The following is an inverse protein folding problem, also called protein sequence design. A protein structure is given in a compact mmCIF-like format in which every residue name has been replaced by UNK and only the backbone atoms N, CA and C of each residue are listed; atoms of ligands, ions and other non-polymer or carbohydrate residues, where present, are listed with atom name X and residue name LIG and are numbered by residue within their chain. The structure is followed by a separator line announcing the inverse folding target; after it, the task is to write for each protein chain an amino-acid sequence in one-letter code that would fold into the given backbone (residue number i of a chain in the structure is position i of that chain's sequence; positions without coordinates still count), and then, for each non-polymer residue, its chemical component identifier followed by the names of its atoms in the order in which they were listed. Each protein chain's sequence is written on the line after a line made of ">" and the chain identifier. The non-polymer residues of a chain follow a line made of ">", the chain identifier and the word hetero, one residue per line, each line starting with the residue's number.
data_IF_493168103370
#
_entry.id   IF_493168103370
#
_cell.length_a   1.000
_cell.length_b   1.000
_cell.length_c   1.000
_cell.angle_alpha   90.00
_cell.angle_beta   90.00
_cell.angle_gamma   90.00
#
_symmetry.space_group_name_H-M   'P 1'
#
loop_
_entity.id
_entity.type
_entity.pdbx_description
1 polymer ?
#
# COMPACT_ATOMS: atom_id res chain seq x y z
N UNK A 1 39.20 -8.12 -37.40
CA UNK A 1 38.63 -8.95 -37.67
C UNK A 1 37.03 -9.52 -37.07
N UNK A 2 35.75 -8.96 -38.06
CA UNK A 2 34.99 -9.73 -37.45
C UNK A 2 34.57 -10.90 -37.43
N UNK A 3 34.25 -11.40 -36.20
CA UNK A 3 33.95 -12.72 -35.71
C UNK A 3 32.90 -13.34 -36.93
N UNK A 4 31.97 -12.22 -37.09
CA UNK A 4 30.58 -13.46 -37.97
C UNK A 4 30.55 -12.79 -39.56
N UNK A 5 31.26 -13.95 -40.44
CA UNK A 5 31.11 -13.94 -41.48
C UNK A 5 29.65 -14.86 -42.20
N UNK A 6 29.51 -14.48 -43.41
CA UNK A 6 28.11 -15.33 -44.15
C UNK A 6 28.96 -16.85 -44.20
N UNK A 7 28.35 -18.00 -44.12
CA UNK A 7 29.01 -19.01 -43.97
C UNK A 7 29.78 -20.07 -42.73
N UNK A 8 30.32 -18.71 -42.05
CA UNK A 8 30.96 -19.59 -40.57
C UNK A 8 30.36 -20.54 -40.41
N UNK A 9 30.80 -21.54 -40.15
CA UNK A 9 30.52 -22.57 -39.00
C UNK A 9 30.03 -22.18 -37.30
N UNK A 10 28.86 -22.32 -37.24
CA UNK A 10 28.25 -22.19 -35.65
C UNK A 10 28.91 -23.39 -35.00
N UNK A 11 29.38 -23.36 -33.63
CA UNK A 11 29.99 -24.44 -33.06
C UNK A 11 28.83 -24.63 -31.80
N UNK A 12 28.34 -26.16 -31.51
CA UNK A 12 27.27 -25.73 -30.28
C UNK A 12 28.23 -26.12 -28.78
N UNK A 13 27.91 -26.19 -28.00
CA UNK A 13 28.22 -26.52 -26.84
C UNK A 13 28.89 -27.81 -26.13
N UNK A 14 28.68 -28.90 -27.51
CA UNK A 14 29.36 -30.09 -27.14
C UNK A 14 30.55 -29.94 -28.60
N UNK A 15 30.94 -28.60 -29.55
CA UNK A 15 32.11 -28.58 -29.93
C UNK A 15 31.16 -29.07 -31.53
N UNK A 16 30.12 -29.50 -31.74
CA UNK A 16 29.25 -29.97 -32.79
C UNK A 16 29.17 -28.71 -33.99
N UNK A 17 29.22 -28.82 -35.64
CA UNK A 17 28.55 -27.69 -35.99
C UNK A 17 27.05 -27.53 -36.27
N UNK A 18 26.55 -26.32 -35.81
CA UNK A 18 25.26 -26.08 -35.38
C UNK A 18 24.69 -25.07 -36.42
N UNK A 19 24.66 -25.24 -37.42
CA UNK A 19 24.37 -24.87 -38.66
C UNK A 19 25.71 -23.19 -39.02
N UNK A 20 25.17 -22.46 -40.13
CA UNK A 20 26.00 -21.61 -40.83
C UNK A 20 25.44 -20.40 -40.03
N UNK A 21 26.34 -19.22 -40.04
CA UNK A 21 25.61 -17.95 -39.83
C UNK A 21 25.07 -17.49 -41.62
N UNK A 22 23.92 -16.96 -41.70
CA UNK A 22 23.29 -16.69 -42.96
C UNK A 22 23.39 -15.25 -43.15
N UNK A 23 23.47 -14.99 -44.71
CA UNK A 23 23.59 -13.18 -44.86
C UNK A 23 22.74 -12.78 -43.91
N UNK A 24 21.26 -12.74 -44.00
CA UNK A 24 20.82 -11.70 -43.45
C UNK A 24 21.15 -11.50 -41.67
N UNK A 25 21.85 -12.23 -40.78
CA UNK A 25 21.81 -12.77 -39.53
C UNK A 25 23.66 -11.89 -39.75
N UNK A 26 24.57 -11.84 -40.80
CA UNK A 26 25.75 -11.49 -40.54
C UNK A 26 25.67 -9.82 -41.24
N UNK A 27 24.52 -9.17 -41.70
CA UNK A 27 23.70 -8.21 -42.11
C UNK A 27 23.51 -7.52 -40.56
N UNK A 28 22.49 -7.99 -39.84
CA UNK A 28 22.16 -7.48 -38.71
C UNK A 28 23.27 -7.40 -37.86
N UNK A 29 24.70 -7.91 -37.46
CA UNK A 29 25.45 -7.91 -37.07
C UNK A 29 25.64 -6.61 -36.95
N UNK A 30 26.14 -6.47 -38.82
CA UNK A 30 27.27 -5.56 -39.16
C UNK A 30 26.28 -4.17 -38.83
N UNK A 31 24.84 -4.10 -38.59
CA UNK A 31 23.93 -2.93 -38.60
C UNK A 31 24.46 -2.63 -37.14
N UNK A 32 23.95 -3.67 -36.21
CA UNK A 32 24.74 -3.47 -35.12
C UNK A 32 25.90 -3.14 -34.51
N UNK A 33 26.86 -3.18 -34.94
CA UNK A 33 28.40 -2.73 -34.70
C UNK A 33 28.22 -1.49 -35.12
N UNK A 34 27.90 -0.96 -36.10
CA UNK A 34 27.32 0.31 -36.65
C UNK A 34 26.92 1.29 -36.16
N UNK A 35 25.67 0.79 -35.00
CA UNK A 35 24.86 1.52 -34.52
C UNK A 35 23.73 1.88 -35.02
N UNK A 36 23.46 1.46 -36.15
CA UNK A 36 22.45 1.76 -37.37
C UNK A 36 21.11 1.46 -36.63
N UNK A 37 20.96 0.14 -35.39
CA UNK A 37 20.14 -0.68 -35.06
C UNK A 37 20.26 -0.43 -33.96
N UNK A 38 19.45 -0.73 -32.47
CA UNK A 38 19.61 -0.75 -30.96
C UNK A 38 19.37 -1.87 -31.15
N UNK A 39 20.17 -2.60 -29.97
CA UNK A 39 20.00 -3.78 -29.72
C UNK A 39 18.79 -4.24 -28.71
N UNK A 40 18.80 -5.49 -29.41
CA UNK A 40 17.50 -5.95 -28.58
C UNK A 40 17.77 -6.10 -27.03
N UNK A 41 16.27 -5.96 -27.05
CA UNK A 41 15.69 -5.05 -25.34
C UNK A 41 16.16 -6.51 -25.15
N UNK A 42 16.37 -7.20 -24.28
CA UNK A 42 16.19 -8.44 -23.52
C UNK A 42 14.51 -8.85 -23.18
N UNK A 43 13.95 -10.35 -23.73
CA UNK A 43 13.25 -10.26 -23.22
C UNK A 43 12.91 -10.25 -22.18
N UNK A 44 11.54 -8.67 -21.36
CA UNK A 44 11.42 -9.03 -20.17
C UNK A 44 10.22 -9.97 -20.22
N UNK A 45 10.04 -10.99 -19.93
CA UNK A 45 9.76 -11.73 -19.56
C UNK A 45 9.71 -11.74 -17.98
N UNK A 46 8.63 -11.07 -17.03
CA UNK A 46 8.79 -11.05 -16.16
C UNK A 46 8.50 -12.44 -15.50
N UNK A 47 9.12 -13.19 -14.88
CA UNK A 47 8.62 -14.47 -14.15
C UNK A 47 7.88 -14.03 -13.12
N UNK A 48 7.25 -14.82 -13.33
CA UNK A 48 5.56 -14.58 -12.50
C UNK A 48 6.27 -14.72 -11.09
N UNK A 49 6.26 -13.84 -10.51
CA UNK A 49 6.63 -13.96 -8.66
C UNK A 49 5.98 -15.49 -8.22
N UNK A 50 6.67 -15.82 -7.26
CA UNK A 50 6.50 -17.17 -7.02
C UNK A 50 5.46 -16.84 -6.01
N UNK A 51 3.96 -17.77 -6.12
CA UNK A 51 3.23 -17.56 -5.22
C UNK A 51 3.95 -18.61 -4.15
N UNK A 52 3.80 -17.07 -3.00
CA UNK A 52 4.07 -17.74 -1.64
C UNK A 52 2.64 -17.93 -0.81
N UNK A 53 2.69 -19.38 0.05
CA UNK A 53 1.56 -19.54 0.71
C UNK A 53 0.75 -18.90 1.92
N UNK A 54 0.10 -17.79 1.74
CA UNK A 54 -0.05 -16.85 2.56
C UNK A 54 -0.57 -17.73 3.92
N UNK A 55 -0.98 -18.55 4.06
CA UNK A 55 -1.52 -19.24 5.44
C UNK A 55 -0.45 -20.60 5.97
N UNK A 56 0.60 -20.05 5.51
CA UNK A 56 1.89 -20.64 6.69
C UNK A 56 1.51 -20.78 7.96
N UNK A 57 1.13 -22.03 8.70
CA UNK A 57 1.48 -21.66 9.87
C UNK A 57 3.02 -20.95 10.73
N UNK A 58 2.40 -20.13 11.58
CA UNK A 58 3.53 -19.51 12.26
C UNK A 58 3.83 -20.61 13.61
N UNK A 59 4.95 -20.33 13.64
CA UNK A 59 5.66 -21.33 15.48
C UNK A 59 6.05 -20.58 15.88
N UNK A 60 5.96 -20.70 17.53
CA UNK A 60 6.70 -20.35 18.85
C UNK A 60 7.79 -19.34 18.22
N UNK A 61 8.67 -19.34 18.22
CA UNK A 61 9.64 -18.83 17.57
C UNK A 61 9.80 -18.20 16.73
N UNK A 62 8.66 -17.39 15.97
CA UNK A 62 8.03 -16.62 14.77
C UNK A 62 7.45 -15.88 15.95
N UNK A 63 6.63 -15.96 17.04
CA UNK A 63 5.69 -15.23 17.70
C UNK A 63 6.58 -14.70 18.41
N UNK A 64 6.45 -13.05 18.29
CA UNK A 64 6.92 -11.77 19.29
C UNK A 64 5.92 -11.08 20.08
N UNK A 65 6.17 -10.46 20.82
CA UNK A 65 5.47 -9.52 22.15
C UNK A 65 4.87 -8.20 21.38
N UNK A 66 3.80 -7.65 21.11
CA UNK A 66 3.96 -6.73 20.65
C UNK A 66 2.38 -5.98 21.28
N UNK A 67 2.10 -4.61 20.38
CA UNK A 67 1.52 -3.42 21.01
C UNK A 67 0.59 -3.13 20.07
N UNK A 68 -0.99 -2.87 20.02
CA UNK A 68 -1.79 -2.77 19.40
C UNK A 68 -2.34 -1.55 19.28
N UNK A 69 -2.51 -0.55 18.69
CA UNK A 69 -3.17 0.37 18.30
C UNK A 69 -3.98 0.84 17.35
N UNK A 70 -5.00 1.02 17.20
CA UNK A 70 -5.73 1.80 16.31
C UNK A 70 -5.93 2.93 15.96
N UNK A 71 -6.27 3.64 14.74
CA UNK A 71 -6.72 5.55 14.25
C UNK A 71 -7.72 5.10 13.02
N UNK A 72 -8.58 5.39 13.94
CA UNK A 72 -9.64 5.75 12.90
C UNK A 72 -9.76 7.44 12.62
N UNK A 73 -10.08 7.29 11.21
CA UNK A 73 -10.48 8.63 10.59
C UNK A 73 -11.25 8.70 9.87
N UNK A 74 -11.89 10.49 10.15
CA UNK A 74 -13.52 10.77 9.87
C UNK A 74 -13.26 12.24 9.97
N UNK A 75 -14.35 13.25 9.10
CA UNK A 75 -14.15 14.57 8.64
C UNK A 75 -15.99 14.67 8.87
N UNK A 76 -16.93 14.10 9.25
CA UNK A 76 -18.31 14.19 10.00
C UNK A 76 -18.02 14.50 11.84
N UNK A 77 -18.60 15.66 12.24
CA UNK A 77 -18.48 16.04 13.67
C UNK A 77 -19.49 14.79 14.02
N UNK A 78 -19.26 13.90 15.16
CA UNK A 78 -20.11 13.00 15.75
C UNK A 78 -20.88 13.65 16.84
N UNK A 79 -21.94 13.08 17.11
CA UNK A 79 -23.02 13.56 18.44
C UNK A 79 -22.69 12.94 19.75
N UNK A 80 -21.67 13.91 20.84
CA UNK A 80 -20.89 13.78 22.04
C UNK A 80 -22.18 12.88 23.25
N UNK A 81 -22.34 11.86 24.03
CA UNK A 81 -22.75 11.78 24.86
C UNK A 81 -22.10 12.37 26.32
N UNK A 82 -22.24 12.73 27.07
CA UNK A 82 -22.14 13.34 28.38
C UNK A 82 -22.14 12.47 29.33
N UNK A 83 -20.49 11.66 29.82
CA UNK A 83 -20.30 10.83 30.64
C UNK A 83 -19.52 11.40 31.32
N UNK A 84 -19.22 10.34 32.76
CA UNK A 84 -18.67 11.03 34.20
C UNK A 84 -17.16 11.20 33.70
N UNK A 85 -16.03 10.23 32.87
CA UNK A 85 -14.84 10.34 32.51
C UNK A 85 -14.73 11.37 31.51
N UNK A 86 -15.77 12.28 30.79
CA UNK A 86 -15.80 12.96 29.40
C UNK A 86 -17.06 13.00 28.88
N UNK A 87 -16.38 12.98 27.29
CA UNK A 87 -17.51 13.09 26.20
C UNK A 87 -17.77 11.56 25.25
N UNK A 88 -18.36 11.06 25.62
CA UNK A 88 -18.38 9.46 24.86
C UNK A 88 -18.67 9.66 23.24
N UNK A 89 -18.04 9.28 22.18
CA UNK A 89 -18.01 9.28 20.86
C UNK A 89 -18.18 8.11 20.09
N UNK A 90 -19.13 7.94 19.38
CA UNK A 90 -18.68 6.75 18.33
C UNK A 90 -18.88 6.82 17.07
N UNK A 91 -17.77 6.18 16.28
CA UNK A 91 -17.55 6.38 14.73
C UNK A 91 -17.81 5.00 14.19
N UNK A 92 -18.77 4.86 13.27
CA UNK A 92 -19.12 3.84 12.62
C UNK A 92 -18.29 3.68 11.48
N UNK A 93 -17.43 2.23 11.39
CA UNK A 93 -16.87 1.79 10.49
C UNK A 93 -17.41 0.89 9.49
N UNK A 94 -16.61 0.34 8.65
CA UNK A 94 -17.01 -1.06 7.77
C UNK A 94 -16.92 -2.26 8.42
N UNK A 95 -16.12 -2.13 9.73
CA UNK A 95 -15.79 -3.49 10.31
C UNK A 95 -16.03 -3.42 12.03
N UNK A 96 -16.30 -1.92 12.33
CA UNK A 96 -16.55 -2.11 14.00
C UNK A 96 -17.13 -1.09 14.26
N UNK A 97 -17.75 -0.78 15.20
CA UNK A 97 -18.56 0.55 16.03
C UNK A 97 -16.88 0.74 16.50
N UNK A 98 -16.55 1.63 16.69
CA UNK A 98 -15.57 2.56 17.44
C UNK A 98 -15.69 3.43 18.45
N UNK A 99 -15.55 3.00 19.61
CA UNK A 99 -16.08 3.93 20.29
C UNK A 99 -15.15 4.89 21.84
N UNK A 100 -14.98 5.94 21.91
CA UNK A 100 -13.74 6.43 22.60
C UNK A 100 -14.41 7.72 23.47
N UNK A 101 -14.15 7.66 24.79
CA UNK A 101 -14.17 9.05 25.64
C UNK A 101 -12.92 9.79 25.70
N UNK A 102 -13.31 11.09 24.75
CA UNK A 102 -12.49 12.15 25.17
C UNK A 102 -12.60 12.71 26.34
N UNK A 103 -11.60 13.37 26.66
CA UNK A 103 -11.68 14.46 27.14
C UNK A 103 -12.42 15.84 26.90
N UNK A 104 -12.77 17.02 27.61
CA UNK A 104 -13.41 17.98 27.29
C UNK A 104 -12.77 19.12 26.44
N UNK A 105 -11.57 18.97 26.87
CA UNK A 105 -10.46 19.56 25.63
C UNK A 105 -10.31 19.49 24.26
N UNK A 106 -9.94 17.91 24.42
CA UNK A 106 -9.93 17.56 22.77
C UNK A 106 -11.17 17.53 21.90
N UNK A 107 -12.47 17.76 22.70
CA UNK A 107 -13.73 17.72 21.82
C UNK A 107 -14.07 19.10 21.74
N UNK A 108 -13.35 20.24 22.14
CA UNK A 108 -13.69 21.85 21.91
C UNK A 108 -12.45 21.70 20.66
N UNK A 109 -11.59 21.25 20.81
CA UNK A 109 -10.25 21.26 19.07
C UNK A 109 -11.06 20.65 18.26
N UNK A 110 -12.10 19.41 18.18
CA UNK A 110 -12.70 18.98 17.65
C UNK A 110 -13.73 20.02 16.81
N UNK A 111 -14.59 20.50 17.26
CA UNK A 111 -15.60 21.13 17.72
C UNK A 111 -15.47 22.24 16.74
N UNK A 112 -14.28 22.85 17.09
CA UNK A 112 -13.57 24.55 16.53
C UNK A 112 -13.22 23.92 15.22
N UNK A 113 -12.16 22.99 15.14
CA UNK A 113 -11.91 22.49 13.75
C UNK A 113 -13.25 22.15 12.66
N UNK A 114 -13.83 21.76 13.03
CA UNK A 114 -15.57 21.69 12.29
C UNK A 114 -15.59 22.78 11.87
N UNK A 115 -16.01 23.73 12.85
CA UNK A 115 -16.27 25.53 12.22
C UNK A 115 -15.86 25.84 11.62
N UNK A 116 -14.57 26.00 11.89
CA UNK A 116 -13.43 26.90 11.48
C UNK A 116 -12.95 26.51 10.10
N UNK A 117 -13.10 24.99 9.68
CA UNK A 117 -12.90 24.14 8.64
C UNK A 117 -13.40 23.84 7.37
N UNK A 118 -13.87 24.28 6.41
CA UNK A 118 -15.01 23.94 5.32
C UNK A 118 -14.94 22.47 4.98
N UNK A 119 -12.89 22.03 5.25
CA UNK A 119 -12.81 20.63 5.20
C UNK A 119 -11.96 20.28 5.99
N UNK A 120 -12.19 19.08 6.94
CA UNK A 120 -11.47 18.50 7.58
C UNK A 120 -11.32 16.87 7.82
N UNK A 121 -10.31 16.82 8.11
CA UNK A 121 -9.86 15.63 9.09
C UNK A 121 -9.28 15.23 10.34
N UNK A 122 -10.21 14.55 11.11
CA UNK A 122 -9.67 14.00 12.04
C UNK A 122 -9.41 12.80 12.33
N UNK A 123 -8.01 12.13 13.30
CA UNK A 123 -7.26 10.83 13.22
C UNK A 123 -7.77 10.33 14.86
N UNK A 124 -8.19 9.83 15.30
CA UNK A 124 -8.68 9.31 16.54
C UNK A 124 -7.88 8.25 16.78
N UNK A 125 -6.94 8.35 17.40
CA UNK A 125 -5.73 6.91 17.77
C UNK A 125 -5.83 6.21 19.18
N UNK A 126 -5.80 5.36 19.28
CA UNK A 126 -5.87 4.77 20.84
C UNK A 126 -5.52 2.66 21.12
N UNK A 127 -5.10 2.33 22.38
CA UNK A 127 -5.20 1.41 22.38
C UNK A 127 -6.43 0.13 22.32
N UNK A 128 -6.33 -0.84 21.41
CA UNK A 128 -7.34 -1.60 21.42
C UNK A 128 -7.93 -2.23 22.96
N UNK A 129 -9.18 -1.34 23.46
CA UNK A 129 -9.42 -2.10 24.65
C UNK A 129 -10.52 -2.76 24.19
N UNK A 130 -11.96 -3.31 25.50
CA UNK A 130 -12.86 -4.46 25.36
C UNK A 130 -13.26 -4.77 24.01
N UNK A 131 -13.43 -5.42 23.21
CA UNK A 131 -14.45 -5.72 22.14
C UNK A 131 -15.41 -6.62 22.38
N UNK A 132 -16.95 -5.77 22.39
CA UNK A 132 -18.21 -6.62 22.77
C UNK A 132 -18.76 -6.87 21.55
N UNK A 133 -19.20 -7.98 21.62
CA UNK A 133 -20.45 -8.07 20.19
C UNK A 133 -21.65 -7.92 20.34
N UNK A 134 -21.71 -6.82 19.39
CA UNK A 134 -23.56 -6.25 19.27
C UNK A 134 -24.00 -6.75 18.38
N UNK A 135 -25.55 -6.64 18.73
CA UNK A 135 -26.19 -7.65 17.50
C UNK A 135 -25.94 -6.62 16.27
N UNK A 136 -25.49 -5.56 15.84
CA UNK A 136 -25.09 -4.65 15.19
C UNK A 136 -23.76 -4.41 14.44
N UNK A 137 -22.48 -5.56 14.72
CA UNK A 137 -21.21 -5.96 14.55
C UNK A 137 -20.03 -5.85 15.69
N UNK A 138 -18.81 -6.25 16.02
CA UNK A 138 -18.23 -5.97 16.85
C UNK A 138 -18.12 -4.00 17.30
N UNK A 139 -17.93 -4.04 18.72
CA UNK A 139 -17.86 -2.51 19.33
C UNK A 139 -16.56 -2.88 19.54
N UNK A 140 -15.54 -1.63 19.44
CA UNK A 140 -14.38 -1.72 20.16
C UNK A 140 -14.18 -0.25 20.75
N UNK A 141 -13.85 -0.51 21.91
CA UNK A 141 -13.48 0.41 22.83
C UNK A 141 -12.16 0.75 22.57
N UNK A 142 -11.61 2.57 22.88
CA UNK A 142 -10.73 2.88 22.31
C UNK A 142 -9.98 3.18 23.63
N UNK A 143 -8.97 3.03 24.36
CA UNK A 143 -8.45 3.30 25.46
C UNK A 143 -7.40 4.11 25.17
N UNK A 144 -7.16 5.10 26.04
CA UNK A 144 -6.11 5.96 25.86
C UNK A 144 -5.85 7.17 24.82
N UNK A 145 -7.16 7.38 24.06
CA UNK A 145 -7.84 8.04 22.84
C UNK A 145 -6.75 9.81 22.78
N UNK A 146 -6.28 9.63 22.27
CA UNK A 146 -5.53 10.38 21.37
C UNK A 146 -5.99 11.32 19.83
N UNK A 147 -6.32 12.66 19.82
CA UNK A 147 -6.88 13.13 18.43
C UNK A 147 -6.15 14.11 18.17
N UNK A 148 -5.91 14.20 16.84
CA UNK A 148 -5.43 15.18 15.79
C UNK A 148 -6.45 15.39 14.56
N UNK A 149 -6.71 16.79 14.62
CA UNK A 149 -7.19 17.20 13.26
C UNK A 149 -6.72 18.12 12.59
N UNK A 150 -7.03 17.87 11.14
CA UNK A 150 -5.95 18.18 9.74
C UNK A 150 -7.19 19.08 9.32
N UNK A 151 -6.43 20.33 8.62
CA UNK A 151 -7.47 21.13 7.69
C UNK A 151 -6.97 20.06 6.21
N UNK A 152 -7.94 20.43 5.37
CA UNK A 152 -7.52 19.85 4.37
C UNK A 152 -7.85 20.40 3.36
N UNK A 153 -7.19 21.07 3.09
CA UNK A 153 -7.16 22.20 1.45
C UNK A 153 -7.56 21.09 0.17
N UNK A 154 -8.67 21.69 -0.23
CA UNK A 154 -9.28 20.83 -1.78
C UNK A 154 -8.26 20.91 -2.88
N UNK A 155 -7.80 19.48 -2.90
CA UNK A 155 -7.55 19.48 -4.19
C UNK A 155 -8.25 19.96 -5.58
N UNK A 156 -7.56 21.28 -6.30
CA UNK A 156 -8.45 21.06 -7.54
C UNK A 156 -8.56 19.95 -8.31
N UNK A 157 -9.86 19.91 -8.60
CA UNK A 157 -10.59 18.91 -9.91
C UNK A 157 -9.02 18.74 -10.58
N UNK A 158 -8.65 17.36 -10.79
CA UNK A 158 -7.65 17.34 -12.48
C UNK A 158 -9.08 16.85 -13.32
N UNK A 159 -9.29 18.49 -14.02
CA UNK A 159 -10.22 18.20 -15.25
C UNK A 159 -9.60 16.88 -16.33
N UNK A 160 -10.63 16.02 -16.26
CA UNK A 160 -10.67 15.07 -17.16
C UNK A 160 -11.18 15.46 -18.65
N UNK A 161 -10.17 16.00 -19.35
CA UNK A 161 -10.54 16.56 -20.61
C UNK A 161 -9.84 14.46 -21.68
#
# INVERSE_FOLDING_TARGET
>A
MAALQPGAARIDLHGQPAGVVTQREAGDAQALLRGEVPPPRPPQTAAPAPDLPQDAPLHAENIVSGHLELTVTFSELPTPVQVQAGLKIGIQTDRALVVAVLPPKAWKKLAQAADAWPHWVAALSGRLGAQAGAAAGPVIVLEQPALQVFEKKAKPAADAT
#
